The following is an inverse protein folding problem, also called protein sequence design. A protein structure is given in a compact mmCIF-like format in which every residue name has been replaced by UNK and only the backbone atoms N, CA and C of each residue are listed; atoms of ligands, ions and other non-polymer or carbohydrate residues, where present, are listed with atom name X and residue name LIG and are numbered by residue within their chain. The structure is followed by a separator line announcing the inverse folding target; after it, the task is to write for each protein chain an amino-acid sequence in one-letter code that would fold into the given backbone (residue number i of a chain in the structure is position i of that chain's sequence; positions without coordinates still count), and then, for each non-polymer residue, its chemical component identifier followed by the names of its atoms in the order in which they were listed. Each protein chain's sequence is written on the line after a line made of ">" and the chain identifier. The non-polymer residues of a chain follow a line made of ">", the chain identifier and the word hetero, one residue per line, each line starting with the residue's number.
data_IF_579325215340
#
_entry.id   IF_579325215340
#
_cell.length_a   1.000
_cell.length_b   1.000
_cell.length_c   1.000
_cell.angle_alpha   90.00
_cell.angle_beta   90.00
_cell.angle_gamma   90.00
#
_symmetry.space_group_name_H-M   'P 1'
#
loop_
_entity.id
_entity.type
_entity.pdbx_description
1 polymer ?
#
# COMPACT_ATOMS: atom_id res chain seq x y z
N UNK A 1 1.84 8.97 13.53
CA UNK A 1 0.53 8.75 14.76
C UNK A 1 -0.10 7.92 14.90
N UNK A 2 -0.63 7.44 15.85
CA UNK A 2 -1.72 6.23 16.37
C UNK A 2 -2.70 6.60 15.27
N UNK A 3 -3.47 5.79 14.57
CA UNK A 3 -4.95 5.47 14.04
C UNK A 3 -5.62 4.82 14.77
N UNK A 4 -6.55 4.99 14.53
CA UNK A 4 -8.40 4.58 15.01
C UNK A 4 -9.45 4.64 14.44
N UNK A 5 -10.21 3.47 14.53
CA UNK A 5 -11.66 3.55 14.17
C UNK A 5 -12.28 3.99 15.12
N UNK A 6 -13.06 4.88 15.10
CA UNK A 6 -13.83 5.50 16.35
C UNK A 6 -15.38 4.57 16.44
N UNK A 7 -15.80 5.03 15.08
CA UNK A 7 -17.28 4.85 14.72
C UNK A 7 -17.42 4.56 13.13
N UNK A 8 -18.06 2.81 12.72
CA UNK A 8 -18.74 2.96 11.54
C UNK A 8 -20.00 2.93 11.90
N UNK A 9 -21.05 3.89 10.72
CA UNK A 9 -22.45 3.85 11.12
C UNK A 9 -22.70 4.03 9.16
N UNK A 10 -24.01 3.25 9.37
CA UNK A 10 -24.84 3.19 8.13
C UNK A 10 -25.09 4.41 7.70
N UNK A 11 -25.10 5.19 6.50
CA UNK A 11 -25.82 6.43 5.54
C UNK A 11 -27.74 5.58 5.66
N UNK A 12 -28.06 7.19 4.82
CA UNK A 12 -29.48 6.61 4.30
C UNK A 12 -29.28 5.66 2.90
N UNK A 13 -28.06 5.35 1.91
CA UNK A 13 -27.67 4.48 1.38
C UNK A 13 -27.10 3.09 2.04
N UNK A 14 -27.62 1.76 1.33
CA UNK A 14 -27.60 0.07 2.39
C UNK A 14 -26.31 0.21 2.03
N UNK A 15 -25.74 0.56 1.15
CA UNK A 15 -24.01 0.07 0.84
C UNK A 15 -22.74 1.44 1.34
N UNK A 16 -23.52 2.76 1.53
CA UNK A 16 -22.62 3.71 1.56
C UNK A 16 -22.44 3.49 3.51
N UNK A 17 -21.30 3.37 3.84
CA UNK A 17 -20.97 3.71 5.31
C UNK A 17 -20.07 4.86 5.69
N UNK A 18 -20.33 5.96 6.48
CA UNK A 18 -19.81 6.39 7.22
C UNK A 18 -18.70 6.06 8.66
N UNK A 19 -17.18 6.07 8.18
CA UNK A 19 -16.25 5.69 8.75
C UNK A 19 -15.79 7.22 9.75
N UNK A 20 -15.48 7.02 11.02
CA UNK A 20 -15.22 8.08 11.80
C UNK A 20 -13.79 7.84 12.42
N UNK A 21 -12.72 8.42 12.03
CA UNK A 21 -11.64 7.87 12.45
C UNK A 21 -10.84 9.20 13.30
N UNK A 22 -9.49 8.57 14.10
CA UNK A 22 -8.56 9.60 14.91
C UNK A 22 -7.52 9.49 14.32
N UNK A 23 -6.85 10.16 13.34
CA UNK A 23 -5.44 9.98 13.26
C UNK A 23 -4.35 10.91 14.15
N UNK A 24 -3.38 10.45 15.33
CA UNK A 24 -3.39 11.34 16.62
C UNK A 24 -4.53 12.20 17.28
N UNK A 25 -4.34 13.29 17.21
CA UNK A 25 -4.96 14.40 17.97
C UNK A 25 -6.29 14.74 17.03
N UNK A 26 -6.51 14.35 15.39
CA UNK A 26 -7.37 14.93 14.47
C UNK A 26 -8.41 13.95 14.64
N UNK A 27 -9.60 14.50 13.98
CA UNK A 27 -10.71 13.96 13.79
C UNK A 27 -11.30 13.93 12.48
N UNK A 28 -11.18 12.51 11.99
CA UNK A 28 -11.39 12.62 10.18
C UNK A 28 -12.98 11.47 9.88
N UNK A 29 -13.41 12.04 8.66
CA UNK A 29 -14.42 11.34 8.65
C UNK A 29 -14.44 10.94 6.85
N UNK A 30 -15.02 9.51 6.72
CA UNK A 30 -14.61 9.32 5.36
C UNK A 30 -15.74 8.60 5.03
N UNK A 31 -16.22 8.39 3.53
CA UNK A 31 -17.19 7.61 2.71
C UNK A 31 -16.33 6.80 1.93
N UNK A 32 -17.63 5.05 2.74
CA UNK A 32 -16.64 4.05 2.25
C UNK A 32 -18.54 3.55 1.81
N UNK A 33 -17.97 2.88 0.00
CA UNK A 33 -18.96 2.23 -0.83
C UNK A 33 -18.84 0.40 -0.49
N UNK A 34 -19.62 -0.10 -0.59
CA UNK A 34 -19.73 -1.58 -0.67
C UNK A 34 -20.50 -2.32 -1.60
N UNK A 35 -20.10 -2.70 -2.69
CA UNK A 35 -20.86 -3.32 -4.04
C UNK A 35 -20.30 -4.68 -3.92
N UNK A 36 -21.25 -5.37 -4.23
CA UNK A 36 -21.66 -6.74 -4.69
C UNK A 36 -22.03 -7.30 -6.02
N UNK A 37 -21.03 -7.75 -6.47
CA UNK A 37 -20.72 -8.16 -7.85
C UNK A 37 -21.00 -9.51 -7.91
N UNK A 38 -21.80 -10.47 -8.95
CA UNK A 38 -21.86 -11.53 -9.21
C UNK A 38 -20.84 -12.11 -10.37
N UNK A 39 -20.28 -13.40 -9.97
CA UNK A 39 -19.30 -13.82 -11.32
C UNK A 39 -19.51 -14.66 -11.68
N UNK A 40 -20.73 -15.58 -12.19
CA UNK A 40 -21.23 -16.26 -12.36
C UNK A 40 -21.65 -17.13 -11.07
N UNK A 41 -21.01 -18.45 -10.38
CA UNK A 41 -21.51 -18.13 -9.64
C UNK A 41 -21.02 -18.05 -7.98
N UNK A 42 -19.92 -17.31 -8.02
CA UNK A 42 -19.45 -16.75 -7.02
C UNK A 42 -19.79 -15.05 -6.68
N UNK A 43 -19.99 -14.62 -5.69
CA UNK A 43 -20.20 -13.07 -5.12
C UNK A 43 -18.74 -12.58 -4.98
N UNK A 44 -18.18 -11.45 -5.44
CA UNK A 44 -16.98 -10.73 -5.19
C UNK A 44 -17.53 -9.39 -4.69
N UNK A 45 -17.53 -9.03 -3.39
CA UNK A 45 -17.36 -7.80 -2.72
C UNK A 45 -16.29 -6.91 -2.78
N UNK A 46 -16.18 -5.74 -3.04
CA UNK A 46 -15.74 -4.60 -3.23
C UNK A 46 -15.71 -3.15 -1.93
N UNK A 47 -15.01 -2.77 -0.93
CA UNK A 47 -15.15 -2.09 -0.69
C UNK A 47 -14.48 -0.90 -0.57
N UNK A 48 -14.90 0.43 -0.95
CA UNK A 48 -13.85 1.51 -1.28
C UNK A 48 -13.73 2.75 -0.40
N UNK A 49 -13.24 3.40 -0.41
CA UNK A 49 -12.85 4.74 0.57
C UNK A 49 -13.06 5.89 -0.89
N UNK A 50 -13.78 7.13 -0.02
CA UNK A 50 -13.97 8.28 -0.89
C UNK A 50 -12.22 8.57 -1.67
N UNK A 51 -12.67 9.42 -2.49
CA UNK A 51 -11.28 9.98 -2.95
C UNK A 51 -10.39 10.24 -1.69
N UNK A 52 -11.16 11.25 -1.09
CA UNK A 52 -10.44 11.75 0.30
C UNK A 52 -9.51 11.00 1.28
N UNK A 53 -10.09 10.17 1.30
CA UNK A 53 -9.44 8.77 1.80
C UNK A 53 -8.81 8.03 1.39
N UNK A 54 -8.62 7.88 0.31
CA UNK A 54 -7.18 7.45 -0.79
C UNK A 54 -5.90 8.30 -0.40
N UNK A 55 -6.52 9.98 -1.11
CA UNK A 55 -5.28 10.68 -0.55
C UNK A 55 -4.33 10.90 0.82
N UNK A 56 -5.60 10.48 1.57
CA UNK A 56 -4.99 10.69 3.21
C UNK A 56 -4.33 9.40 3.16
N UNK A 57 -4.27 8.19 2.89
CA UNK A 57 -3.78 6.92 2.71
C UNK A 57 -2.83 6.78 1.57
N UNK A 58 -2.28 7.48 0.72
CA UNK A 58 -1.63 7.16 -0.17
C UNK A 58 -0.45 6.08 0.12
N UNK A 59 0.20 6.44 0.98
CA UNK A 59 1.43 6.16 1.81
C UNK A 59 1.18 4.94 2.93
N UNK A 60 -0.21 5.19 3.17
CA UNK A 60 -0.23 4.07 4.35
C UNK A 60 -1.06 3.57 4.28
N UNK A 61 -1.11 2.45 3.10
CA UNK A 61 -1.75 0.97 2.72
C UNK A 61 -1.98 0.26 3.62
N UNK A 62 -1.13 0.18 4.43
CA UNK A 62 -1.17 -0.84 5.49
C UNK A 62 -2.81 -0.44 6.36
N UNK A 63 -2.51 0.74 7.03
CA UNK A 63 -3.32 1.35 7.21
C UNK A 63 -4.74 1.43 7.19
N UNK A 64 -4.95 1.93 5.49
CA UNK A 64 -6.22 2.00 4.68
C UNK A 64 -6.68 0.60 4.66
N UNK A 65 -5.99 -0.35 4.43
CA UNK A 65 -6.52 -2.05 4.21
C UNK A 65 -6.89 -2.75 5.75
N UNK A 66 -6.23 -2.10 7.10
CA UNK A 66 -7.02 -2.47 8.06
C UNK A 66 -8.26 -1.41 8.37
N UNK A 67 -8.47 -0.69 8.13
CA UNK A 67 -9.93 0.31 8.24
C UNK A 67 -10.68 -0.26 7.17
N UNK A 68 -10.30 -0.87 5.81
CA UNK A 68 -11.52 -1.54 5.15
C UNK A 68 -12.11 -2.56 5.42
N UNK A 69 -10.99 -3.47 6.15
CA UNK A 69 -11.36 -4.79 6.96
C UNK A 69 -12.61 -4.37 7.91
N UNK A 70 -12.24 -3.69 9.07
CA UNK A 70 -13.57 -3.43 9.68
C UNK A 70 -14.55 -3.00 8.90
N UNK A 71 -14.49 -1.76 8.04
CA UNK A 71 -15.95 -1.57 6.79
C UNK A 71 -16.70 -3.11 6.85
N UNK A 72 -15.77 -3.88 6.08
CA UNK A 72 -15.67 -4.87 5.85
C UNK A 72 -17.12 -5.99 6.23
N UNK A 73 -16.47 -6.09 7.83
CA UNK A 73 -17.09 -6.97 8.79
C UNK A 73 -18.18 -5.97 9.30
N UNK A 74 -18.55 -4.79 9.22
CA UNK A 74 -19.43 -3.80 9.88
C UNK A 74 -20.47 -4.46 8.53
N UNK A 75 -19.89 -4.17 7.68
CA UNK A 75 -21.05 -4.82 6.54
C UNK A 75 -21.58 -5.75 6.59
N UNK A 76 -20.86 -7.07 6.27
CA UNK A 76 -21.14 -8.25 7.03
C UNK A 76 -21.87 -8.66 8.30
N UNK A 77 -22.45 -7.70 9.15
CA UNK A 77 -22.75 -7.69 10.55
C UNK A 77 -21.87 -8.38 11.54
N UNK A 78 -20.98 -8.72 11.23
CA UNK A 78 -19.72 -9.03 12.19
C UNK A 78 -19.87 -8.13 13.18
N UNK A 79 -19.62 -8.33 14.26
CA UNK A 79 -19.34 -7.97 15.37
C UNK A 79 -18.03 -6.67 15.02
N UNK A 80 -18.28 -5.74 15.47
CA UNK A 80 -16.92 -4.43 15.60
C UNK A 80 -16.79 -3.47 16.79
N UNK A 81 -15.31 -3.97 17.21
CA UNK A 81 -15.40 -3.31 18.73
C UNK A 81 -14.96 -2.02 18.21
N UNK A 82 -15.05 -0.82 18.90
CA UNK A 82 -14.85 0.53 19.15
C UNK A 82 -14.20 1.04 20.37
N UNK A 83 -13.18 2.07 20.17
CA UNK A 83 -12.40 2.46 19.56
C UNK A 83 -11.24 1.20 19.10
N UNK A 84 -11.56 1.23 17.48
CA UNK A 84 -9.89 0.23 17.10
C UNK A 84 -9.19 0.48 16.40
N UNK A 85 -7.99 0.12 16.78
CA UNK A 85 -6.16 0.25 16.56
C UNK A 85 -6.35 -0.52 15.02
N UNK A 86 -5.89 0.49 14.49
CA UNK A 86 -5.27 0.22 12.89
C UNK A 86 -4.58 0.44 12.43
N UNK A 87 -3.56 0.84 13.31
CA UNK A 87 -2.32 1.32 13.28
C UNK A 87 -1.34 2.57 13.20
N UNK A 88 -0.21 2.57 12.52
CA UNK A 88 0.27 4.32 12.38
C UNK A 88 0.40 4.99 11.60
N UNK A 89 -0.25 5.62 11.51
CA UNK A 89 0.11 7.12 9.88
C UNK A 89 1.64 7.43 10.15
N UNK A 90 2.17 7.08 8.98
CA UNK A 90 3.58 7.61 8.84
C UNK A 90 3.53 9.08 7.41
N UNK A 91 3.91 10.05 8.00
CA UNK A 91 3.56 11.74 7.31
C UNK A 91 4.46 11.08 5.91
N UNK A 92 3.82 11.67 4.61
CA UNK A 92 4.89 11.54 3.33
C UNK A 92 6.67 11.61 3.72
N UNK A 93 6.99 12.66 4.21
CA UNK A 93 8.49 12.63 4.76
C UNK A 93 9.42 11.82 5.37
N UNK A 94 8.19 11.06 6.10
CA UNK A 94 8.96 10.19 7.24
C UNK A 94 8.77 9.10 6.29
N UNK A 95 7.69 8.56 5.28
CA UNK A 95 7.33 7.38 4.35
C UNK A 95 8.71 7.26 3.10
N UNK A 96 9.21 8.96 2.92
CA UNK A 96 10.25 8.56 1.96
C UNK A 96 11.39 8.57 2.65
N UNK A 97 11.38 9.19 3.99
CA UNK A 97 13.32 8.43 5.41
C UNK A 97 13.00 7.46 5.24
N UNK A 98 12.09 6.47 5.20
CA UNK A 98 11.98 4.86 5.28
C UNK A 98 12.21 3.97 3.86
N UNK A 99 11.90 4.57 2.80
CA UNK A 99 12.78 4.22 1.59
C UNK A 99 13.64 4.84 1.87
N UNK A 100 14.96 3.78 2.23
CA UNK A 100 16.25 3.46 2.16
C UNK A 100 16.90 3.88 0.52
N UNK A 101 17.49 5.17 0.76
CA UNK A 101 18.56 5.75 -0.12
C UNK A 101 18.67 4.15 -0.46
N UNK A 102 18.41 3.87 -1.82
CA UNK A 102 18.91 3.16 -2.54
C UNK A 102 20.39 4.11 -3.21
N UNK A 103 20.90 4.09 -2.44
CA UNK A 103 22.21 4.92 -2.36
C UNK A 103 22.95 3.39 -3.55
N UNK A 104 23.04 3.20 -4.41
CA UNK A 104 23.69 2.39 -5.17
C UNK A 104 24.85 3.47 -5.42
N UNK A 105 25.92 3.57 -4.55
CA UNK A 105 27.10 4.04 -4.53
C UNK A 105 28.11 2.41 -5.91
N UNK A 106 27.23 1.64 -5.89
CA UNK A 106 27.78 0.73 -6.87
C UNK A 106 27.27 0.68 -7.97
N UNK A 107 26.89 1.76 -8.39
CA UNK A 107 26.14 1.81 -10.65
C UNK A 107 26.75 3.10 -11.16
N UNK A 108 27.67 3.70 -10.45
CA UNK A 108 28.00 5.12 -11.36
C UNK A 108 29.40 4.98 -11.77
N UNK A 109 29.93 3.97 -11.14
CA UNK A 109 31.61 3.44 -11.97
C UNK A 109 31.43 2.91 -12.88
N UNK A 110 30.53 2.09 -13.61
CA UNK A 110 30.51 1.57 -14.86
C UNK A 110 29.96 2.70 -15.89
N UNK A 111 29.15 4.04 -15.20
CA UNK A 111 28.77 5.00 -16.77
C UNK A 111 29.70 5.96 -16.70
N UNK A 112 31.53 5.92 -16.44
CA UNK A 112 32.27 6.83 -16.48
C UNK A 112 32.84 7.32 -18.20
N UNK A 113 32.11 6.03 -18.86
CA UNK A 113 32.66 6.26 -19.95
C UNK A 113 32.26 6.52 -21.09
N UNK A 114 31.33 7.49 -21.36
CA UNK A 114 30.58 8.26 -22.46
C UNK A 114 29.58 8.81 -21.90
N UNK A 115 29.43 9.86 -21.91
CA UNK A 115 28.41 10.82 -22.50
C UNK A 115 28.67 12.69 -22.24
N UNK A 116 29.45 13.26 -23.31
CA UNK A 116 29.70 14.61 -23.60
C UNK A 116 28.25 14.65 -23.75
N UNK A 117 27.17 15.56 -22.96
CA UNK A 117 26.20 16.48 -23.38
C UNK A 117 24.92 15.65 -23.38
N UNK A 118 24.64 15.27 -22.25
CA UNK A 118 23.04 15.21 -22.10
C UNK A 118 22.80 15.45 -20.25
N UNK A 119 21.17 16.05 -20.32
CA UNK A 119 20.80 17.12 -19.17
C UNK A 119 20.14 16.14 -18.17
N UNK A 120 20.84 15.75 -16.69
CA UNK A 120 20.77 14.96 -15.44
C UNK A 120 19.05 14.57 -15.31
N UNK A 121 18.07 14.80 -16.19
CA UNK A 121 16.67 14.73 -15.95
C UNK A 121 15.80 13.93 -16.81
N UNK A 122 16.48 13.52 -17.76
CA UNK A 122 16.28 12.52 -18.43
C UNK A 122 16.85 11.03 -18.26
N UNK A 123 17.39 10.98 -17.05
CA UNK A 123 18.36 9.30 -16.69
C UNK A 123 17.12 8.11 -16.08
N UNK A 124 16.87 8.95 -15.10
CA UNK A 124 16.03 8.62 -14.02
C UNK A 124 14.59 7.85 -14.19
N UNK A 125 13.76 8.33 -15.47
CA UNK A 125 12.64 7.64 -15.61
C UNK A 125 12.89 6.32 -16.47
N UNK A 126 13.61 6.44 -17.26
CA UNK A 126 14.41 5.52 -18.07
C UNK A 126 14.43 4.41 -17.28
N UNK A 127 15.70 4.54 -16.36
CA UNK A 127 16.21 3.24 -15.75
C UNK A 127 15.42 2.74 -14.85
N UNK A 128 14.06 3.71 -14.08
CA UNK A 128 13.22 2.93 -13.33
C UNK A 128 12.10 2.21 -14.47
N UNK A 129 11.91 2.44 -15.70
CA UNK A 129 10.57 1.66 -16.60
C UNK A 129 11.68 0.71 -16.86
N UNK A 130 13.03 0.64 -17.30
CA UNK A 130 14.16 -0.80 -17.93
C UNK A 130 13.97 -1.94 -16.63
N UNK A 131 14.25 -1.51 -15.28
CA UNK A 131 14.23 -2.04 -14.49
C UNK A 131 13.30 -2.55 -14.20
N UNK A 132 12.07 -1.80 -14.04
CA UNK A 132 10.41 -2.88 -13.97
C UNK A 132 10.40 -3.48 -15.35
N UNK A 133 10.62 -3.25 -16.35
CA UNK A 133 10.09 -4.32 -17.17
C UNK A 133 11.15 -5.29 -17.20
N UNK A 134 12.55 -5.61 -17.04
CA UNK A 134 13.14 -6.54 -16.52
C UNK A 134 12.47 -7.42 -15.41
N UNK A 135 12.42 -6.78 -14.08
CA UNK A 135 11.75 -7.42 -13.51
C UNK A 135 10.33 -8.30 -13.47
N UNK A 136 9.31 -7.79 -14.21
CA UNK A 136 8.10 -8.57 -14.90
C UNK A 136 8.66 -9.43 -15.68
N UNK A 137 9.71 -9.03 -16.50
CA UNK A 137 9.87 -10.68 -17.35
C UNK A 137 10.56 -11.51 -17.04
N UNK A 138 11.04 -11.57 -15.19
CA UNK A 138 11.93 -12.28 -14.70
C UNK A 138 10.85 -12.95 -13.81
N UNK A 139 9.77 -12.46 -13.21
CA UNK A 139 8.39 -13.14 -12.76
C UNK A 139 7.39 -13.71 -13.92
N UNK A 140 7.29 -13.60 -15.22
CA UNK A 140 6.69 -14.11 -15.86
C UNK A 140 7.69 -16.01 -16.75
N UNK A 141 8.85 -15.57 -16.39
CA UNK A 141 9.81 -16.69 -16.99
C UNK A 141 10.11 -17.68 -15.62
N UNK A 142 9.22 -17.68 -14.29
CA UNK A 142 9.43 -18.74 -13.70
C UNK A 142 8.10 -19.50 -13.03
N UNK A 143 8.66 -20.52 -13.27
CA UNK A 143 7.23 -21.55 -12.99
C UNK A 143 6.25 -21.11 -11.78
N UNK A 144 5.16 -21.62 -11.79
CA UNK A 144 3.83 -20.72 -11.12
C UNK A 144 3.84 -21.57 -9.17
N UNK A 145 4.85 -22.53 -9.57
CA UNK A 145 5.26 -23.50 -8.40
C UNK A 145 6.56 -22.82 -7.53
N UNK A 146 7.27 -21.96 -8.49
CA UNK A 146 8.23 -21.29 -7.62
C UNK A 146 8.22 -19.96 -6.82
N UNK A 147 6.83 -18.95 -7.66
CA UNK A 147 6.36 -17.92 -6.80
C UNK A 147 6.18 -17.60 -5.52
N UNK A 148 5.74 -18.75 -4.73
CA UNK A 148 5.56 -18.73 -3.56
C UNK A 148 6.65 -18.68 -2.56
N UNK A 149 8.05 -19.44 -3.03
CA UNK A 149 9.41 -19.62 -2.55
C UNK A 149 10.40 -18.42 -2.71
N UNK A 150 9.64 -17.51 -3.92
CA UNK A 150 10.64 -16.03 -4.23
C UNK A 150 10.04 -15.36 -3.13
N UNK A 151 8.73 -15.37 -2.86
CA UNK A 151 8.21 -14.63 -2.17
C UNK A 151 8.56 -14.46 -0.76
N UNK A 152 8.62 -15.62 -0.09
CA UNK A 152 9.47 -15.85 1.04
C UNK A 152 10.74 -16.08 1.36
N UNK A 153 11.10 -16.15 -0.05
CA UNK A 153 13.26 -15.87 -0.19
C UNK A 153 13.28 -14.06 0.11
N UNK A 154 12.34 -13.34 -0.65
CA UNK A 154 12.50 -11.73 -0.79
C UNK A 154 12.27 -11.44 0.89
N UNK A 155 11.32 -12.08 1.18
CA UNK A 155 10.53 -12.01 2.98
C UNK A 155 11.80 -12.29 3.53
N UNK A 156 12.87 -13.27 3.49
CA UNK A 156 13.85 -13.58 4.18
C UNK A 156 15.30 -12.94 4.10
N UNK A 157 15.39 -12.22 3.35
CA UNK A 157 16.31 -11.12 2.74
C UNK A 157 16.09 -9.82 3.23
N UNK A 158 14.81 -9.74 3.38
CA UNK A 158 14.65 -8.47 4.01
C UNK A 158 14.51 -8.29 5.81
N UNK A 159 14.45 -9.64 6.38
CA UNK A 159 14.66 -10.09 7.44
C UNK A 159 15.86 -9.62 8.13
N UNK A 160 16.59 -11.02 7.07
CA UNK A 160 18.47 -10.92 7.35
C UNK A 160 18.77 -9.48 7.41
N UNK A 161 18.43 -8.48 6.38
CA UNK A 161 19.14 -6.70 6.34
C UNK A 161 19.14 -6.55 7.50
N UNK A 162 17.83 -6.42 8.76
CA UNK A 162 17.27 -6.22 9.95
C UNK A 162 18.18 -6.52 11.10
N UNK A 163 18.55 -7.75 10.78
CA UNK A 163 19.06 -8.59 11.85
C UNK A 163 21.03 -8.73 12.24
N UNK A 164 21.42 -7.99 11.16
CA UNK A 164 23.45 -7.69 11.01
C UNK A 164 23.46 -6.46 11.49
N UNK A 165 23.05 -5.84 12.37
CA UNK A 165 23.34 -4.40 12.98
C UNK A 165 23.91 -4.54 14.72
#
# INVERSE_FOLDING_TARGET
>A
MNVKVLSIKPTNEPRLHEVLLSIGADMHKFLFTTEVNQLGDKSLQTTDGNREFSEVFRFNQRVAMNVSKLVVKFYNKEVVEFPADVGNFVTPEEAVSKLKSFQNDRVLESYEGNRDGMTKEQSTEEIGSEVRHRATALLEKLPDAMLGEVVQFLESLSVKANNAG
#
